data_IF_802102115713
#
_entry.id   IF_802102115713
#
_cell.length_a   1.000
_cell.length_b   1.000
_cell.length_c   1.000
_cell.angle_alpha   90.00
_cell.angle_beta   90.00
_cell.angle_gamma   90.00
#
_symmetry.space_group_name_H-M   'P 1'
#
loop_
_entity.id
_entity.type
_entity.pdbx_description
1 polymer ?
#
# COMPACT_ATOMS: atom_id res chain seq x y z
N UNK A 1 -10.15 -12.38 -22.86
CA UNK A 1 -9.75 -11.99 -21.18
C UNK A 1 -11.11 -12.65 -19.94
N UNK A 2 -10.88 -13.31 -18.82
CA UNK A 2 -11.93 -13.43 -18.18
C UNK A 2 -12.38 -11.80 -17.82
N UNK A 3 -13.97 -12.28 -17.13
CA UNK A 3 -14.62 -10.77 -16.90
C UNK A 3 -14.73 -10.66 -15.67
N UNK A 4 -13.80 -9.58 -14.90
CA UNK A 4 -13.85 -9.43 -13.81
C UNK A 4 -15.06 -8.12 -13.18
N UNK A 5 -15.80 -8.85 -12.28
CA UNK A 5 -16.64 -7.98 -11.79
C UNK A 5 -16.17 -7.09 -10.76
N UNK A 6 -16.78 -5.79 -10.05
CA UNK A 6 -16.03 -4.98 -9.28
C UNK A 6 -16.02 -5.83 -7.89
N UNK A 7 -16.87 -6.97 -7.09
CA UNK A 7 -16.47 -7.34 -6.24
C UNK A 7 -15.21 -8.02 -6.27
N UNK A 8 -15.06 -9.12 -7.27
CA UNK A 8 -14.41 -9.61 -7.56
C UNK A 8 -12.53 -8.87 -7.19
N UNK A 9 -12.88 -7.41 -8.28
CA UNK A 9 -11.72 -6.24 -8.12
C UNK A 9 -11.39 -5.98 -6.67
N UNK A 10 -12.31 -5.71 -5.97
CA UNK A 10 -12.50 -5.14 -4.84
C UNK A 10 -11.76 -6.23 -3.58
N UNK A 11 -12.01 -7.42 -3.39
CA UNK A 11 -11.33 -8.63 -3.11
C UNK A 11 -9.83 -8.48 -3.52
N UNK A 12 -9.77 -8.41 -4.63
CA UNK A 12 -8.38 -8.40 -4.69
C UNK A 12 -7.80 -7.50 -4.46
N UNK A 13 -7.82 -6.48 -4.56
CA UNK A 13 -7.43 -4.95 -3.58
C UNK A 13 -7.37 -4.89 -2.35
N UNK A 14 -8.42 -5.61 -1.65
CA UNK A 14 -8.33 -5.37 0.18
C UNK A 14 -7.58 -6.14 0.20
N UNK A 15 -7.17 -7.47 -0.21
CA UNK A 15 -6.49 -8.74 0.09
C UNK A 15 -5.79 -8.21 -0.22
N UNK A 16 -4.53 -7.40 -0.95
CA UNK A 16 -3.65 -6.79 -1.36
C UNK A 16 -3.10 -6.06 -0.53
N UNK A 17 -4.34 -5.16 0.42
CA UNK A 17 -4.17 -4.12 0.89
C UNK A 17 -3.64 -4.85 2.28
N UNK A 18 -4.48 -5.60 3.23
CA UNK A 18 -4.60 -6.25 4.43
C UNK A 18 -2.76 -7.43 4.88
N UNK A 19 -2.42 -7.67 2.92
CA UNK A 19 -1.20 -8.69 3.03
C UNK A 19 -0.22 -7.80 2.51
N UNK A 20 -0.15 -6.65 2.75
CA UNK A 20 1.00 -6.01 1.75
C UNK A 20 2.37 -6.33 2.11
N UNK A 21 2.81 -6.77 3.84
CA UNK A 21 3.81 -6.67 4.17
C UNK A 21 4.16 -8.31 3.64
N UNK A 22 3.00 -8.86 4.34
CA UNK A 22 2.89 -10.31 3.66
C UNK A 22 4.00 -10.69 2.19
N UNK A 23 2.99 -9.90 1.34
CA UNK A 23 3.60 -10.29 0.03
C UNK A 23 5.08 -9.65 -0.44
N UNK A 24 5.69 -8.53 0.33
CA UNK A 24 6.49 -7.72 -0.29
C UNK A 24 7.96 -9.37 0.72
N UNK A 25 7.42 -9.78 1.98
CA UNK A 25 8.58 -10.95 2.39
C UNK A 25 8.33 -11.95 1.54
N UNK A 26 7.31 -12.52 1.04
CA UNK A 26 7.54 -13.89 -0.48
C UNK A 26 8.38 -13.27 -1.42
N UNK A 27 9.25 -13.69 -1.48
CA UNK A 27 10.80 -13.99 -2.17
C UNK A 27 10.13 -14.55 -3.64
N UNK A 28 9.86 -16.04 -3.95
CA UNK A 28 9.75 -16.58 -4.27
C UNK A 28 8.35 -16.76 -5.02
N UNK A 29 7.70 -17.17 -3.50
CA UNK A 29 6.31 -17.71 -2.90
C UNK A 29 5.24 -16.88 -3.39
N UNK A 30 5.23 -15.61 -4.25
CA UNK A 30 4.30 -14.71 -4.93
C UNK A 30 3.51 -15.91 -4.91
N UNK A 31 3.63 -16.96 -6.19
CA UNK A 31 2.76 -17.45 -6.63
C UNK A 31 1.42 -17.93 -5.65
N UNK A 32 2.34 -18.71 -4.38
CA UNK A 32 1.16 -18.94 -3.28
C UNK A 32 0.18 -18.26 -2.89
N UNK A 33 1.19 -16.60 -2.45
CA UNK A 33 0.35 -15.43 -2.34
C UNK A 33 -1.03 -15.29 -3.26
N UNK A 34 -0.94 -15.21 -4.63
CA UNK A 34 -1.84 -15.19 -5.48
C UNK A 34 -2.90 -16.59 -5.58
N UNK A 35 -2.20 -17.50 -5.47
CA UNK A 35 -3.18 -18.52 -5.20
C UNK A 35 -4.22 -18.67 -4.44
N UNK A 36 -3.73 -18.44 -2.97
CA UNK A 36 -4.75 -17.87 -2.23
C UNK A 36 -6.01 -16.66 -2.12
N UNK A 37 -5.27 -15.33 -2.76
CA UNK A 37 -6.17 -14.53 -3.29
C UNK A 37 -7.54 -15.16 -4.09
N UNK A 38 -6.89 -16.12 -5.45
CA UNK A 38 -7.68 -16.72 -5.98
C UNK A 38 -8.73 -17.50 -5.68
N UNK A 39 -8.20 -18.48 -4.91
CA UNK A 39 -8.98 -19.63 -3.55
C UNK A 39 -10.22 -18.90 -3.47
N UNK A 40 -10.11 -17.39 -2.56
CA UNK A 40 -10.59 -16.31 -2.07
C UNK A 40 -11.86 -16.01 -2.91
N UNK A 41 -11.31 -15.11 -4.10
CA UNK A 41 -12.26 -15.02 -5.46
C UNK A 41 -13.22 -15.80 -5.66
N UNK A 42 -12.75 -17.11 -6.04
CA UNK A 42 -13.42 -18.12 -6.51
C UNK A 42 -14.40 -19.29 -5.85
N UNK A 43 -14.43 -18.73 -4.26
CA UNK A 43 -15.26 -19.52 -3.05
C UNK A 43 -16.56 -18.52 -3.42
N UNK A 44 -16.80 -17.52 -4.12
CA UNK A 44 -17.95 -16.76 -4.30
C UNK A 44 -18.24 -16.76 -4.98
N UNK A 45 -17.53 -17.51 -6.43
CA UNK A 45 -18.21 -17.24 -8.08
C UNK A 45 -17.87 -18.46 -8.56
N UNK A 46 -18.40 -19.28 -9.10
CA UNK A 46 -18.26 -20.27 -10.03
C UNK A 46 -17.57 -20.02 -10.71
N UNK A 47 -16.25 -19.16 -11.66
CA UNK A 47 -15.08 -18.67 -12.19
C UNK A 47 -13.90 -19.12 -11.61
N UNK A 48 -13.29 -19.82 -12.26
CA UNK A 48 -11.88 -20.03 -11.68
C UNK A 48 -10.50 -19.21 -11.88
N UNK A 49 -10.35 -18.47 -11.66
CA UNK A 49 -9.05 -17.64 -11.56
C UNK A 49 -8.11 -18.09 -10.86
N UNK A 50 -7.19 -18.25 -11.71
CA UNK A 50 -5.41 -18.37 -11.12
C UNK A 50 -4.98 -17.30 -10.79
N UNK A 51 -3.59 -17.85 -9.91
CA UNK A 51 -2.47 -17.01 -9.71
C UNK A 51 -2.13 -15.98 -10.21
N UNK A 52 -1.66 -16.70 -11.55
CA UNK A 52 -1.23 -15.63 -12.82
C UNK A 52 -2.32 -14.75 -13.63
N UNK A 53 -3.45 -15.06 -13.09
CA UNK A 53 -5.06 -13.98 -13.53
C UNK A 53 -4.73 -12.90 -12.34
N UNK A 54 -4.74 -13.39 -11.37
CA UNK A 54 -5.12 -12.22 -10.02
C UNK A 54 -3.66 -11.51 -10.45
N UNK A 55 -2.79 -12.00 -10.05
CA UNK A 55 -1.17 -10.74 -10.79
C UNK A 55 -1.13 -9.65 -11.62
N UNK A 56 -1.68 -10.42 -12.96
CA UNK A 56 -1.92 -9.49 -14.10
C UNK A 56 -2.72 -8.55 -13.82
N UNK A 57 -4.00 -8.92 -13.00
CA UNK A 57 -5.24 -7.82 -13.62
C UNK A 57 -4.60 -6.95 -12.02
N UNK A 58 -3.91 -7.32 -11.22
CA UNK A 58 -3.34 -5.95 -9.94
C UNK A 58 -2.34 -5.54 -10.81
N UNK A 59 -1.39 -5.81 -11.48
CA UNK A 59 -0.11 -5.33 -12.36
C UNK A 59 -1.08 -4.33 -13.66
N UNK A 60 -2.19 -4.37 -13.96
CA UNK A 60 -3.14 -3.70 -14.88
C UNK A 60 -3.68 -2.72 -14.10
N UNK A 61 -4.17 -2.69 -12.44
CA UNK A 61 -4.65 -1.65 -11.87
C UNK A 61 -3.72 -0.70 -11.87
N UNK A 62 -2.25 -1.14 -11.34
CA UNK A 62 -1.41 -0.40 -10.68
C UNK A 62 -0.93 0.58 -12.12
N UNK A 63 -1.00 0.00 -13.23
CA UNK A 63 -0.28 0.47 -14.47
C UNK A 63 -1.67 1.62 -15.04
N UNK A 64 -2.83 1.29 -14.82
CA UNK A 64 -3.90 2.26 -14.48
C UNK A 64 -3.40 3.45 -14.24
N UNK A 65 -3.59 3.25 -13.23
CA UNK A 65 -3.37 4.25 -11.75
C UNK A 65 -2.11 5.12 -11.94
N UNK A 66 -0.97 4.79 -12.97
CA UNK A 66 0.36 5.30 -13.24
C UNK A 66 0.14 6.08 -14.67
N UNK A 67 -0.90 5.64 -15.37
CA UNK A 67 -1.08 5.81 -16.66
C UNK A 67 -1.98 7.28 -16.41
N UNK A 68 -2.77 7.52 -15.64
CA UNK A 68 -4.14 8.59 -14.87
C UNK A 68 -2.97 9.62 -14.54
N UNK A 69 -2.02 9.25 -13.64
CA UNK A 69 -0.89 10.04 -13.17
C UNK A 69 -0.40 11.11 -14.28
N UNK A 70 0.30 10.30 -15.31
CA UNK A 70 1.12 10.75 -16.34
C UNK A 70 0.43 11.54 -17.06
N UNK A 71 -1.16 10.96 -17.36
CA UNK A 71 -2.15 11.95 -17.98
C UNK A 71 -2.18 13.26 -17.25
N UNK A 72 -2.08 13.66 -15.95
CA UNK A 72 -2.78 14.57 -14.94
C UNK A 72 -1.39 15.16 -15.50
N UNK A 73 -0.03 14.37 -15.36
CA UNK A 73 1.08 15.75 -15.48
C UNK A 73 1.41 16.01 -16.58
N UNK A 74 0.45 16.03 -17.89
CA UNK A 74 0.42 16.18 -19.22
C UNK A 74 1.24 15.54 -19.80
N UNK A 75 2.09 13.98 -19.62
CA UNK A 75 2.38 13.06 -20.35
C UNK A 75 2.17 12.68 -21.36
N UNK A 76 0.29 12.25 -21.37
CA UNK A 76 -0.24 11.67 -22.10
C UNK A 76 -1.73 12.76 -21.98
N UNK A 77 -2.56 12.17 -23.52
CA UNK A 77 -3.64 12.93 -23.62
C UNK A 77 -4.89 12.33 -23.47
N UNK A 78 -4.48 11.18 -22.58
CA UNK A 78 -6.11 10.18 -22.34
C UNK A 78 -5.76 9.65 -21.19
N UNK A 79 -6.26 9.44 -20.34
CA UNK A 79 -6.49 8.91 -19.20
C UNK A 79 -7.16 7.44 -19.21
N UNK A 80 -7.04 6.23 -18.27
CA UNK A 80 -7.87 5.28 -18.41
C UNK A 80 -9.25 4.96 -17.70
N UNK A 81 -10.34 4.51 -18.08
CA UNK A 81 -11.58 4.41 -17.61
C UNK A 81 -11.44 3.29 -16.25
N UNK A 82 -10.38 2.66 -16.46
CA UNK A 82 -11.14 1.56 -15.11
C UNK A 82 -9.62 2.27 -13.78
N UNK A 83 -8.67 3.11 -14.64
CA UNK A 83 -8.12 3.71 -13.38
C UNK A 83 -8.48 4.49 -12.61
N UNK A 84 -9.92 5.25 -13.25
CA UNK A 84 -10.66 6.38 -12.55
C UNK A 84 -11.29 5.49 -11.41
N UNK A 85 -12.05 4.60 -11.41
CA UNK A 85 -12.56 3.95 -10.52
C UNK A 85 -11.89 3.22 -9.39
N UNK A 86 -10.64 3.31 -9.30
CA UNK A 86 -9.88 2.88 -8.13
C UNK A 86 -8.91 4.22 -7.96
N UNK A 87 -9.02 4.83 -8.72
CA UNK A 87 -8.07 6.08 -8.76
C UNK A 87 -7.52 6.46 -7.36
N UNK A 88 -8.27 6.70 -6.25
CA UNK A 88 -8.32 7.30 -4.68
C UNK A 88 -7.72 6.53 -4.26
N UNK A 89 -8.04 4.89 -4.04
CA UNK A 89 -7.21 3.85 -3.23
C UNK A 89 -6.06 3.69 -3.63
N UNK A 90 -5.66 4.02 -4.82
CA UNK A 90 -4.38 3.77 -5.41
C UNK A 90 -3.03 4.88 -4.99
N UNK A 91 -3.88 6.43 -5.02
CA UNK A 91 -3.26 7.44 -4.29
C UNK A 91 -2.42 7.16 -2.67
N UNK A 92 -2.77 5.91 -2.29
CA UNK A 92 -2.18 6.09 -1.03
C UNK A 92 -0.97 5.13 -1.12
N UNK A 93 -0.38 4.34 -2.33
CA UNK A 93 0.37 3.51 -2.79
C UNK A 93 0.74 2.57 -1.78
N UNK A 94 -0.56 1.82 -1.28
CA UNK A 94 -0.42 0.94 -0.30
C UNK A 94 -0.18 -0.59 -0.56
N UNK A 95 0.52 -0.52 -2.47
CA UNK A 95 1.26 -1.74 -3.12
C UNK A 95 2.57 -1.87 -3.07
N UNK A 96 3.09 -0.29 -2.87
CA UNK A 96 4.67 -0.13 -2.39
C UNK A 96 4.84 -0.65 -1.11
N UNK A 97 6.43 -1.16 -1.30
CA UNK A 97 6.80 -2.07 -0.44
C UNK A 97 7.06 -1.13 1.44
N UNK A 98 6.69 -1.40 2.10
CA UNK A 98 6.72 -0.71 3.51
C UNK A 98 8.18 0.03 3.88
N UNK A 99 8.45 0.98 4.07
CA UNK A 99 9.91 1.23 4.28
C UNK A 99 10.30 0.44 5.82
N UNK A 100 11.18 0.16 5.76
CA UNK A 100 11.52 -0.40 7.08
C UNK A 100 11.71 0.16 8.14
N UNK A 101 10.99 -0.56 9.46
CA UNK A 101 10.78 0.03 10.25
C UNK A 101 11.61 1.16 11.33
N UNK A 102 12.71 0.80 10.49
CA UNK A 102 14.43 1.91 10.91
C UNK A 102 14.43 2.99 10.72
N UNK A 103 13.69 2.78 9.20
CA UNK A 103 13.61 4.65 8.48
C UNK A 103 12.52 5.50 9.16
N UNK A 104 11.37 4.84 9.33
CA UNK A 104 10.60 5.52 9.87
C UNK A 104 10.40 6.64 11.17
N UNK A 105 11.74 5.74 12.14
CA UNK A 105 12.39 6.37 13.33
C UNK A 105 13.00 7.48 12.55
N UNK A 106 13.88 6.96 11.82
CA UNK A 106 14.84 8.60 11.38
C UNK A 106 14.28 9.56 10.29
N UNK A 107 13.13 9.47 9.92
CA UNK A 107 12.11 10.68 9.42
C UNK A 107 11.25 11.14 10.88
N UNK A 108 10.51 10.20 11.34
CA UNK A 108 9.69 11.30 12.41
C UNK A 108 11.45 11.78 13.61
N UNK A 109 12.67 11.29 13.66
CA UNK A 109 13.70 12.28 14.44
C UNK A 109 13.60 13.71 13.75
N UNK A 110 13.51 13.52 12.26
CA UNK A 110 13.97 14.56 11.35
C UNK A 110 12.70 15.78 11.07
N UNK A 111 11.49 15.27 11.22
CA UNK A 111 10.61 16.23 11.25
C UNK A 111 10.00 16.93 12.98
N UNK A 112 10.48 16.26 13.41
CA UNK A 112 10.32 17.10 14.82
C UNK A 112 11.38 18.36 14.97
N UNK A 113 10.88 19.11 15.36
CA UNK A 113 11.13 20.84 15.00
C UNK A 113 12.26 20.71 16.91
N UNK A 114 13.41 20.90 16.21
CA UNK A 114 14.59 20.61 17.51
C UNK A 114 14.05 21.29 18.96
N UNK A 115 12.86 22.42 18.98
CA UNK A 115 12.79 23.17 19.98
C UNK A 115 11.98 22.26 20.63
N UNK A 116 10.96 20.96 20.86
CA UNK A 116 10.33 19.99 21.06
C UNK A 116 11.03 18.70 21.76
N UNK A 117 12.30 18.20 21.19
CA UNK A 117 13.27 17.79 21.95
C UNK A 117 13.80 18.66 23.35
N UNK A 118 14.55 19.45 22.86
CA UNK A 118 15.21 20.78 23.72
C UNK A 118 13.90 21.10 25.35
N UNK A 119 12.83 21.21 24.38
CA UNK A 119 11.74 21.72 25.73
C UNK A 119 11.69 20.45 26.94
N UNK A 120 11.35 19.24 25.99
CA UNK A 120 11.03 17.97 27.02
C UNK A 120 12.38 17.73 28.04
N UNK A 121 13.82 17.60 27.21
CA UNK A 121 14.57 17.72 28.34
C UNK A 121 14.86 18.50 29.16
N UNK A 122 14.85 19.61 28.84
CA UNK A 122 14.95 20.28 30.33
C UNK A 122 13.41 20.62 31.44
N UNK A 123 12.60 20.14 30.83
CA UNK A 123 11.32 19.72 31.09
C UNK A 123 11.53 18.58 32.85
N UNK A 124 12.24 17.67 32.20
CA UNK A 124 12.74 16.52 33.01
C UNK A 124 13.76 17.06 33.82
N UNK A 125 14.66 17.46 33.53
CA UNK A 125 15.79 18.48 34.28
C UNK A 125 15.31 19.29 35.39
N UNK A 126 14.33 19.90 35.15
CA UNK A 126 13.93 20.70 36.31
C UNK A 126 12.97 20.15 37.40
N UNK A 127 12.07 18.72 36.67
CA UNK A 127 11.60 18.13 37.53
C UNK A 127 12.78 17.26 38.36
N UNK A 128 13.75 17.08 38.38
CA UNK A 128 14.64 16.10 38.55
C UNK A 128 15.53 16.54 40.00
N UNK A 129 15.68 18.30 39.31
CA UNK A 129 16.10 18.71 40.10
C UNK A 129 15.23 19.75 41.42
N UNK A 130 14.40 19.89 41.26
CA UNK A 130 12.84 19.94 42.56
C UNK A 130 12.91 18.82 43.40
N UNK A 131 12.78 17.93 42.77
CA UNK A 131 12.77 16.64 44.01
C UNK A 131 14.46 16.08 44.67
N UNK A 132 15.33 16.63 44.61
CA UNK A 132 16.65 16.99 45.62
C UNK A 132 16.58 17.39 46.43
N UNK A 133 16.34 17.71 48.00
CA UNK A 133 16.20 18.50 49.00
C UNK A 133 18.52 18.64 49.07
#
# INVERSE_FOLDING_TARGET
MAEWSDAQIRTLIDERKIRNDEFHNFRRNWKIFWNSIADKINQENGILFNSHQCKEKFSNLVQNYNAICDFMSGHKSSGSQLGVQYFDEFRTHFWERPLPKNHQYNNYIKVLPHTTVIVSLISVFFLYCAIIP
#
